data_IF_770535854133
#
_entry.id   IF_770535854133
#
_cell.length_a   1.000
_cell.length_b   1.000
_cell.length_c   1.000
_cell.angle_alpha   90.00
_cell.angle_beta   90.00
_cell.angle_gamma   90.00
#
_symmetry.space_group_name_H-M   'P 1'
#
loop_
_entity.id
_entity.type
_entity.pdbx_description
1 polymer ?
#
# COMPACT_ATOMS: atom_id res chain seq x y z
N UNK A 1 10.97 6.51 6.94
CA UNK A 1 12.12 5.59 7.71
C UNK A 1 12.55 5.14 6.85
N UNK A 2 13.73 4.38 6.69
CA UNK A 2 13.94 3.76 5.53
C UNK A 2 14.45 2.08 5.92
N UNK A 3 13.89 0.93 5.34
CA UNK A 3 13.98 -0.13 5.32
C UNK A 3 14.77 -0.80 4.07
N UNK A 4 15.35 -2.15 4.28
CA UNK A 4 16.17 -3.11 3.19
C UNK A 4 15.05 -3.58 3.33
N UNK A 5 14.74 -4.91 1.91
CA UNK A 5 13.75 -5.88 1.52
C UNK A 5 14.94 -6.28 0.93
N UNK A 6 15.36 -7.33 1.67
CA UNK A 6 16.48 -8.57 1.09
C UNK A 6 16.02 -8.90 -0.11
N UNK A 7 14.90 -9.77 0.10
CA UNK A 7 13.66 -10.43 -0.94
C UNK A 7 12.90 -9.96 -0.83
N UNK A 8 11.83 -11.14 -1.59
CA UNK A 8 10.32 -11.08 -1.68
C UNK A 8 10.02 -11.10 -0.16
N UNK A 9 10.30 -12.14 0.82
CA UNK A 9 10.21 -13.06 2.07
C UNK A 9 10.06 -11.08 2.77
N UNK A 10 10.64 -10.62 2.90
CA UNK A 10 10.80 -8.88 3.90
C UNK A 10 9.55 -7.92 2.81
N UNK A 11 9.77 -7.90 1.72
CA UNK A 11 8.55 -6.95 0.99
C UNK A 11 7.30 -7.74 1.99
N UNK A 12 6.99 -9.07 1.70
CA UNK A 12 5.69 -9.62 2.61
C UNK A 12 5.71 -9.64 3.69
N UNK A 13 6.52 -9.51 4.28
CA UNK A 13 6.93 -9.73 6.36
C UNK A 13 6.18 -8.07 6.37
N UNK A 14 6.29 -7.30 5.54
CA UNK A 14 6.58 -5.80 6.01
C UNK A 14 4.63 -5.50 5.56
N UNK A 15 4.17 -6.50 4.38
CA UNK A 15 2.61 -6.14 4.26
C UNK A 15 1.93 -6.84 5.29
N UNK A 16 2.94 -7.68 5.94
CA UNK A 16 1.91 -8.58 7.25
C UNK A 16 2.02 -7.57 8.62
N UNK A 17 3.13 -7.03 8.53
CA UNK A 17 3.14 -5.71 9.55
C UNK A 17 1.69 -5.14 9.68
N UNK A 18 1.82 -3.90 8.97
CA UNK A 18 1.17 -3.34 8.21
C UNK A 18 -0.51 -3.95 8.25
N UNK A 19 -0.84 -4.95 7.50
CA UNK A 19 -2.13 -5.65 8.01
C UNK A 19 -2.45 -5.75 9.56
N UNK A 20 -1.48 -6.05 10.68
CA UNK A 20 -1.50 -6.47 11.75
C UNK A 20 -2.37 -5.12 12.54
N UNK A 21 -1.43 -4.32 12.02
CA UNK A 21 -1.56 -3.29 12.75
C UNK A 21 -2.40 -1.75 12.57
N UNK A 22 -3.11 -2.41 10.96
CA UNK A 22 -3.73 -1.44 10.53
C UNK A 22 -4.93 -1.00 11.02
N UNK A 23 -5.37 0.94 11.03
CA UNK A 23 -6.12 1.09 11.59
C UNK A 23 -7.20 0.80 11.36
N UNK A 24 -8.78 1.35 11.50
CA UNK A 24 -10.27 0.95 10.91
C UNK A 24 -10.31 1.26 9.64
N UNK A 25 -9.70 2.67 9.11
CA UNK A 25 -9.75 3.51 7.88
C UNK A 25 -8.33 3.74 7.76
N UNK A 26 -8.14 3.31 6.55
CA UNK A 26 -6.67 3.68 5.75
C UNK A 26 -6.81 3.60 4.53
N UNK A 27 -5.68 4.78 3.86
CA UNK A 27 -5.29 5.14 2.68
C UNK A 27 -3.48 4.89 2.84
N UNK A 28 -3.04 3.97 0.93
CA UNK A 28 -1.89 3.76 1.03
C UNK A 28 -1.44 3.98 -0.22
N UNK A 29 -0.37 4.83 -0.34
CA UNK A 29 0.01 5.47 -1.75
C UNK A 29 1.48 4.67 -1.69
N UNK A 30 1.24 4.15 -2.94
CA UNK A 30 2.61 2.88 -3.13
C UNK A 30 3.12 3.86 -4.54
N UNK A 31 4.73 4.58 -4.15
CA UNK A 31 5.58 4.97 -5.21
C UNK A 31 6.18 3.87 -5.39
N UNK A 32 7.01 4.28 -6.66
CA UNK A 32 8.54 3.53 -7.14
C UNK A 32 8.35 2.97 -8.56
N UNK A 33 8.85 2.91 -9.38
CA UNK A 33 9.25 2.35 -10.55
C UNK A 33 8.65 1.13 -10.66
N UNK A 34 8.21 0.49 -12.38
CA UNK A 34 7.91 -0.46 -12.70
C UNK A 34 8.64 -1.47 -11.75
N UNK A 35 8.43 -2.86 -11.20
CA UNK A 35 9.09 -3.83 -10.95
C UNK A 35 9.47 -3.36 -9.12
N UNK A 36 9.51 -2.48 -8.94
CA UNK A 36 9.69 -1.89 -7.38
C UNK A 36 8.92 -3.03 -6.46
N UNK A 37 8.02 -3.61 -6.70
CA UNK A 37 7.25 -4.51 -5.41
C UNK A 37 6.22 -3.79 -4.74
N UNK A 38 5.54 -2.71 -5.24
CA UNK A 38 4.47 -2.21 -5.31
C UNK A 38 2.99 -2.96 -4.93
N UNK A 39 3.18 -3.93 -6.18
CA UNK A 39 1.79 -4.73 -6.22
C UNK A 39 2.26 -6.03 -4.87
N UNK A 40 3.25 -6.66 -4.99
CA UNK A 40 3.80 -7.04 -3.96
C UNK A 40 3.65 -6.87 -2.56
N UNK A 41 3.87 -5.70 -2.09
CA UNK A 41 3.50 -5.06 -0.74
C UNK A 41 1.73 -5.41 -1.28
N UNK A 42 1.38 -4.32 -1.91
CA UNK A 42 -0.21 -4.56 -1.92
C UNK A 42 -1.02 -5.98 -1.43
N UNK A 43 -0.67 -7.05 -2.38
CA UNK A 43 -0.92 -8.19 -2.30
C UNK A 43 -0.59 -9.22 -1.00
N UNK A 44 0.43 -9.00 0.07
CA UNK A 44 0.92 -9.44 1.18
C UNK A 44 0.00 -9.08 2.17
N UNK A 45 0.08 -7.26 1.99
CA UNK A 45 -1.06 -6.82 2.86
C UNK A 45 -2.49 -6.98 2.73
N UNK A 46 -2.97 -7.36 1.72
CA UNK A 46 -4.39 -7.84 1.18
C UNK A 46 -4.28 -9.33 1.72
N UNK A 47 -3.55 -10.42 1.71
CA UNK A 47 -3.56 -11.65 2.20
C UNK A 47 -3.29 -11.47 3.50
N UNK A 48 -2.39 -10.98 4.49
CA UNK A 48 -2.62 -11.06 5.21
C UNK A 48 -4.20 -10.15 6.14
N UNK A 49 -4.47 -9.34 5.69
CA UNK A 49 -6.57 -9.12 5.78
C UNK A 49 -7.33 -9.90 5.60
N UNK A 50 -7.12 -11.39 5.12
CA UNK A 50 -7.97 -12.09 4.81
C UNK A 50 -8.51 -12.53 3.69
N UNK A 51 -8.08 -11.51 2.52
CA UNK A 51 -8.27 -11.44 1.00
C UNK A 51 -8.07 -13.39 0.91
N UNK A 52 -9.34 -14.38 -0.04
CA UNK A 52 -8.76 -15.24 0.01
C UNK A 52 -8.82 -15.39 -1.76
N UNK A 53 -8.22 -16.58 -2.40
CA UNK A 53 -8.53 -16.77 -3.30
C UNK A 53 -7.12 -15.51 -4.61
N UNK A 54 -7.46 -15.73 -5.73
CA UNK A 54 -6.51 -14.68 -6.28
C UNK A 54 -6.53 -13.26 -6.43
N UNK A 55 -5.37 -12.66 -5.62
CA UNK A 55 -5.22 -11.41 -5.81
C UNK A 55 -4.65 -11.25 -7.31
N UNK A 56 -4.82 -10.42 -7.95
CA UNK A 56 -5.03 -9.18 -9.39
C UNK A 56 -4.01 -8.55 -9.09
N UNK A 57 -2.74 -8.10 -10.19
CA UNK A 57 -2.62 -6.76 -10.20
C UNK A 57 -3.88 -5.70 -11.42
N UNK A 58 -3.82 -4.67 -10.48
CA UNK A 58 -5.15 -3.55 -11.29
C UNK A 58 -4.70 -3.50 -12.74
N UNK A 59 -3.28 -3.74 -13.01
CA UNK A 59 -2.90 -2.75 -14.16
C UNK A 59 -3.76 -2.79 -15.39
N UNK A 60 -4.49 -3.86 -15.28
CA UNK A 60 -5.48 -3.29 -16.52
C UNK A 60 -7.17 -3.12 -16.53
N UNK A 61 -7.27 -3.56 -15.00
CA UNK A 61 -8.78 -3.59 -14.26
C UNK A 61 -8.60 -1.25 -13.71
N UNK A 62 -7.68 -1.35 -13.60
CA UNK A 62 -7.39 0.07 -12.75
C UNK A 62 -8.08 0.14 -11.66
N UNK A 63 -9.00 -0.53 -11.11
CA UNK A 63 -9.53 -1.06 -9.82
C UNK A 63 -9.84 -2.53 -9.37
N UNK A 64 -9.24 -2.98 -8.37
CA UNK A 64 -9.80 -4.24 -7.97
C UNK A 64 -10.49 -4.19 -6.38
N UNK A 65 -11.83 -4.42 -6.29
CA UNK A 65 -12.63 -4.82 -5.12
C UNK A 65 -12.10 -5.82 -4.36
N UNK A 66 -11.97 -6.07 -3.07
CA UNK A 66 -11.75 -7.18 -1.80
C UNK A 66 -12.48 -7.55 -0.75
N UNK A 67 -12.99 -7.95 -0.81
CA UNK A 67 -13.77 -8.44 0.82
C UNK A 67 -12.87 -8.69 1.98
N UNK A 68 -12.41 -8.26 3.04
CA UNK A 68 -11.37 -8.43 4.40
C UNK A 68 -12.51 -9.78 4.94
N UNK A 69 -11.60 -10.49 5.99
CA UNK A 69 -11.94 -10.95 7.15
C UNK A 69 -12.55 -9.61 7.96
N UNK A 70 -13.54 -9.97 8.50
CA UNK A 70 -14.74 -8.98 9.29
C UNK A 70 -15.60 -8.26 8.35
N UNK A 71 -15.75 -8.61 6.96
CA UNK A 71 -17.00 -8.23 5.99
C UNK A 71 -16.28 -6.63 5.53
N UNK A 72 -15.53 -6.24 5.74
CA UNK A 72 -14.65 -4.58 5.45
C UNK A 72 -14.29 -4.78 3.25
N UNK A 73 -14.69 -4.08 3.10
CA UNK A 73 -14.27 -3.84 1.97
C UNK A 73 -12.88 -3.24 1.97
N UNK A 74 -11.77 -3.67 0.83
CA UNK A 74 -11.21 -2.46 0.52
C UNK A 74 -10.59 -2.45 -1.48
N UNK A 75 -10.20 -1.31 -1.60
CA UNK A 75 -9.76 -1.26 -2.87
C UNK A 75 -7.86 -1.08 -3.08
N UNK A 76 -8.01 -1.87 -4.27
CA UNK A 76 -6.35 -1.73 -4.84
C UNK A 76 -6.60 -1.13 -6.37
N UNK A 77 -5.80 -0.06 -6.40
CA UNK A 77 -6.24 0.92 -7.63
C UNK A 77 -4.18 0.71 -8.31
N UNK A 78 -4.20 0.63 -9.66
CA UNK A 78 -3.38 0.78 -10.01
C UNK A 78 -3.09 1.94 -11.69
N UNK A 79 -2.92 3.37 -11.30
CA UNK A 79 -3.03 4.48 -12.10
C UNK A 79 -1.92 4.63 -13.16
N UNK A 80 -1.35 3.72 -13.43
CA UNK A 80 0.10 3.65 -14.25
C UNK A 80 -0.54 3.95 -15.66
N UNK A 81 -1.54 3.51 -15.95
CA UNK A 81 -2.32 4.00 -17.34
C UNK A 81 -3.06 5.12 -17.56
N UNK A 82 -3.49 5.78 -16.23
CA UNK A 82 -4.42 6.73 -16.25
C UNK A 82 -3.42 8.39 -16.77
N UNK A 83 -3.96 8.28 -18.11
CA UNK A 83 -3.05 10.36 -18.39
C UNK A 83 -3.35 11.11 -17.51
N UNK A 84 -5.00 11.67 -17.30
CA UNK A 84 -4.78 12.56 -16.53
C UNK A 84 -6.08 12.34 -15.42
N UNK A 85 -6.16 13.06 -14.30
CA UNK A 85 -6.67 12.76 -13.14
C UNK A 85 -8.69 12.99 -13.40
N UNK A 86 -8.52 13.20 -14.34
CA UNK A 86 -10.36 13.88 -14.68
C UNK A 86 -10.86 12.05 -15.03
N UNK A 87 -9.97 11.66 -15.87
CA UNK A 87 -10.39 9.82 -15.99
C UNK A 87 -10.77 9.23 -15.10
N UNK A 88 -10.54 9.38 -13.68
CA UNK A 88 -11.42 9.13 -12.32
C UNK A 88 -12.08 9.06 -12.03
N UNK A 89 -12.53 10.85 -12.12
CA UNK A 89 -14.04 11.04 -12.06
C UNK A 89 -15.15 10.01 -12.66
N UNK A 90 -14.77 8.94 -13.38
CA UNK A 90 -16.06 8.61 -14.23
C UNK A 90 -15.72 6.76 -14.17
N UNK A 91 -14.88 6.83 -12.82
CA UNK A 91 -14.74 5.49 -12.35
C UNK A 91 -15.91 5.31 -10.77
N UNK A 92 -16.22 6.19 -10.68
CA UNK A 92 -17.30 5.52 -9.42
C UNK A 92 -15.96 5.83 -8.15
N UNK A 93 -14.80 6.57 -8.02
CA UNK A 93 -14.21 6.45 -6.69
C UNK A 93 -15.18 7.01 -5.67
N UNK A 94 -16.54 8.11 -5.84
CA UNK A 94 -16.67 8.58 -4.59
C UNK A 94 -17.49 7.18 -3.65
N UNK A 95 -18.47 6.56 -4.71
CA UNK A 95 -19.28 5.33 -4.20
C UNK A 95 -17.98 4.11 -3.11
N UNK A 96 -17.19 3.93 -4.00
CA UNK A 96 -15.80 3.42 -3.40
C UNK A 96 -15.50 3.41 -2.13
N UNK A 97 -15.32 5.12 -2.04
CA UNK A 97 -14.97 5.70 -1.01
C UNK A 97 -15.94 5.80 0.03
N UNK A 98 -16.68 5.49 0.05
CA UNK A 98 -18.13 5.31 1.02
C UNK A 98 -18.07 4.18 1.63
N UNK A 99 -17.46 2.66 0.60
CA UNK A 99 -17.57 1.69 1.29
C UNK A 99 -16.33 1.06 1.73
N UNK A 100 -15.19 1.15 0.82
CA UNK A 100 -13.89 0.70 1.51
C UNK A 100 -13.44 1.52 2.87
N UNK A 101 -13.02 0.58 2.98
CA UNK A 101 -12.02 0.87 4.31
C UNK A 101 -10.47 0.75 4.48
N UNK A 102 -10.40 0.34 3.47
CA UNK A 102 -8.80 -0.02 3.06
C UNK A 102 -8.69 0.53 1.51
N UNK A 103 -7.40 1.49 1.27
CA UNK A 103 -7.45 1.91 -0.05
C UNK A 103 -5.51 1.68 -0.10
N UNK A 104 -5.61 0.93 -1.30
CA UNK A 104 -3.83 1.06 -1.78
C UNK A 104 -4.14 1.25 -3.44
N UNK A 105 -3.02 2.50 -3.46
CA UNK A 105 -3.28 3.41 -4.70
C UNK A 105 -1.98 3.12 -4.93
N UNK A 106 -1.50 2.39 -6.40
CA UNK A 106 -0.20 2.25 -6.72
C UNK A 106 -0.30 3.43 -8.00
N UNK A 107 1.13 4.26 -8.32
CA UNK A 107 0.99 5.78 -9.40
C UNK A 107 0.23 6.60 -8.43
N UNK A 108 0.16 6.84 -7.44
CA UNK A 108 -0.86 8.04 -7.26
C UNK A 108 -0.25 9.44 -6.75
N UNK A 109 0.41 9.29 -8.11
CA UNK A 109 0.68 10.82 -8.67
C UNK A 109 -0.36 10.94 -9.66
N UNK A 110 -0.81 9.95 -10.80
CA UNK A 110 -1.45 10.56 -11.74
C UNK A 110 -2.75 10.78 -11.13
N UNK A 111 -3.17 9.93 -10.01
CA UNK A 111 -4.75 10.55 -9.50
C UNK A 111 -5.15 11.96 -8.73
N UNK A 112 -3.68 12.17 -8.77
CA UNK A 112 -4.01 14.21 -7.90
C UNK A 112 -5.02 13.90 -7.26
N UNK A 113 -5.71 15.38 -7.28
CA UNK A 113 -6.85 15.67 -6.14
C UNK A 113 -8.01 14.86 -5.84
N UNK A 114 -8.38 13.84 -7.30
CA UNK A 114 -9.27 12.58 -6.98
C UNK A 114 -9.30 11.76 -6.10
N UNK A 115 -7.70 11.61 -5.92
CA UNK A 115 -7.61 10.67 -4.79
C UNK A 115 -7.85 11.02 -3.18
N UNK A 116 -8.11 9.76 -2.22
CA UNK A 116 -8.20 10.63 -0.65
C UNK A 116 -6.89 10.63 -0.43
N UNK A 117 -6.87 11.55 0.52
CA UNK A 117 -5.66 12.06 1.18
C UNK A 117 -4.60 10.35 2.10
N UNK A 118 -3.83 10.28 1.30
CA UNK A 118 -2.63 9.15 2.15
C UNK A 118 -2.63 9.47 3.89
N UNK A 119 -2.69 8.44 4.22
CA UNK A 119 -2.60 8.28 5.78
C UNK A 119 -1.05 7.79 5.77
N UNK A 120 -0.38 6.92 4.86
CA UNK A 120 0.91 6.17 4.66
C UNK A 120 0.97 6.12 3.43
N UNK A 121 2.68 6.90 3.46
CA UNK A 121 3.49 6.65 1.86
C UNK A 121 4.35 5.68 2.24
N UNK A 122 4.60 4.97 1.05
CA UNK A 122 5.48 3.87 0.61
C UNK A 122 6.43 3.81 -0.43
N UNK A 123 7.51 4.70 -0.86
CA UNK A 123 8.39 4.71 -1.73
C UNK A 123 9.51 3.23 -1.92
N UNK A 124 9.02 2.62 -2.80
CA UNK A 124 9.84 1.11 -3.26
C UNK A 124 11.21 1.73 -4.07
N UNK A 125 12.13 1.39 -4.22
CA UNK A 125 12.69 0.98 -5.25
C UNK A 125 13.71 -0.45 -5.21
N UNK A 126 14.78 -0.09 -6.32
CA UNK A 126 15.38 -1.53 -6.85
C UNK A 126 16.62 -1.34 -5.85
N UNK A 127 17.35 -2.42 -5.23
CA UNK A 127 18.51 -2.01 -4.23
C UNK A 127 19.25 -3.19 -4.29
N UNK A 128 20.40 -3.13 -5.44
CA UNK A 128 21.06 -4.64 -5.60
C UNK A 128 19.79 -5.77 -6.29
N UNK A 129 19.94 -6.73 -5.24
CA UNK A 129 19.14 -8.05 -5.77
C UNK A 129 17.66 -7.74 -4.84
N UNK A 130 17.71 -6.86 -3.80
CA UNK A 130 16.24 -6.56 -2.82
C UNK A 130 15.89 -5.31 -3.88
N UNK A 131 15.25 -5.02 -2.98
CA UNK A 131 14.47 -3.63 -2.56
C UNK A 131 14.85 -2.99 -1.12
N UNK A 132 14.62 -1.65 -1.18
CA UNK A 132 14.52 -0.43 -0.19
C UNK A 132 12.91 -0.05 -0.10
N UNK A 133 12.61 0.14 1.21
CA UNK A 133 11.16 1.07 1.14
C UNK A 133 11.30 2.19 2.22
N UNK A 134 11.44 3.52 1.75
CA UNK A 134 10.92 4.44 2.52
C UNK A 134 9.46 4.62 2.75
N UNK A 135 9.20 4.44 4.19
CA UNK A 135 7.53 4.91 5.08
C UNK A 135 7.75 6.33 5.48
N UNK A 136 6.29 6.90 5.06
CA UNK A 136 6.00 8.44 6.18
C UNK A 136 5.18 8.17 6.27
N UNK A 137 4.25 8.09 7.56
CA UNK A 137 3.19 8.90 7.78
C UNK A 137 2.22 10.27 7.42
N UNK A 138 1.59 10.36 6.97
CA UNK A 138 0.97 11.44 6.25
C UNK A 138 0.08 12.43 7.20
N UNK A 139 -0.60 11.11 7.95
CA UNK A 139 -1.51 12.09 8.84
C UNK A 139 -1.02 11.75 10.40
N UNK A 140 -1.51 12.04 11.54
CA UNK A 140 -1.31 11.42 12.72
C UNK A 140 -1.81 10.00 12.68
N UNK A 141 -2.86 9.42 12.23
CA UNK A 141 -2.94 7.95 12.51
C UNK A 141 -2.43 7.41 11.93
N UNK A 142 -1.69 7.66 10.76
CA UNK A 142 0.14 7.32 9.74
C UNK A 142 0.54 7.25 10.33
N UNK A 143 1.16 8.56 11.33
CA UNK A 143 2.36 8.05 12.53
C UNK A 143 2.37 7.29 13.18
N UNK A 144 1.05 6.75 13.76
CA UNK A 144 0.71 6.30 14.56
C UNK A 144 0.52 4.80 14.26
N UNK A 145 0.24 4.44 12.79
CA UNK A 145 -0.01 3.33 12.72
C UNK A 145 1.67 3.20 12.07
N UNK A 146 2.29 3.45 11.63
CA UNK A 146 4.00 3.35 11.28
C UNK A 146 5.02 2.56 12.82
N UNK A 147 4.56 3.91 13.69
CA UNK A 147 5.09 3.55 14.95
C UNK A 147 4.85 1.76 15.76
N UNK A 148 3.64 1.71 15.40
CA UNK A 148 2.99 0.12 15.63
C UNK A 148 3.65 -1.02 14.91
N UNK A 149 3.21 -0.72 13.73
CA UNK A 149 4.21 -1.51 12.58
C UNK A 149 5.63 -1.91 12.87
N UNK A 150 6.07 -0.80 13.17
CA UNK A 150 7.55 -1.17 13.38
C UNK A 150 7.81 -1.92 14.85
N UNK A 151 7.40 -1.87 15.92
CA UNK A 151 7.19 -2.50 16.75
C UNK A 151 6.76 -3.77 16.62
N UNK A 152 6.21 -4.54 15.79
CA UNK A 152 6.09 -5.59 15.38
C UNK A 152 7.07 -6.99 15.21
N UNK A 153 6.98 -7.99 15.84
CA UNK A 153 8.41 -8.35 15.71
C UNK A 153 9.22 -8.66 14.79
N UNK A 154 8.41 -9.14 13.34
CA UNK A 154 8.75 -9.28 11.87
C UNK A 154 9.56 -7.78 11.51
N UNK A 155 9.16 -7.06 11.65
CA UNK A 155 10.18 -5.59 11.49
C UNK A 155 11.52 -5.52 11.86
N UNK A 156 11.57 -6.06 13.16
CA UNK A 156 12.96 -5.84 14.02
C UNK A 156 14.30 -6.74 12.97
N UNK A 157 13.51 -7.53 11.99
CA UNK A 157 14.76 -7.99 11.37
C UNK A 157 15.25 -7.62 10.25
N UNK A 158 14.60 -6.05 9.94
CA UNK A 158 14.96 -5.69 8.91
C UNK A 158 15.81 -4.09 9.23
N UNK A 159 17.47 -4.38 8.74
CA UNK A 159 17.84 -2.76 8.85
C UNK A 159 17.67 -2.30 8.83
N UNK A 160 17.09 -1.34 9.83
CA UNK A 160 16.60 0.37 9.79
C UNK A 160 18.17 1.04 9.13
N UNK A 161 18.03 1.25 7.86
CA UNK A 161 19.19 2.54 7.69
C UNK A 161 18.94 3.80 8.38
N UNK A 162 19.54 4.27 9.28
CA UNK A 162 19.79 5.70 9.47
C UNK A 162 20.46 6.60 8.53
N UNK A 163 19.46 6.99 7.82
CA UNK A 163 20.01 8.52 7.22
C UNK A 163 20.52 9.74 7.98
N UNK A 164 21.65 9.71 8.22
CA UNK A 164 22.61 10.43 8.93
C UNK A 164 22.38 11.79 7.75
#
# INVERSE_FOLDING_TARGET
MRLKLPDVAATEALGAALAATRPGRAVVYLHGDLGAGKSTLARALLRALGVRGAIRSPTYTLIEPYRLDGGDDAVHLDLYRIAAAEELEFLGLDELAAQAVLWLVEWPEHGGKALPQADLRVDLAVEGEGRSAILEGRTVQGLDWLEQALSEANLAHFPVVNSR
#
